data_IF_612567525782
#
_entry.id   IF_612567525782
#
_cell.length_a   1.000
_cell.length_b   1.000
_cell.length_c   1.000
_cell.angle_alpha   90.00
_cell.angle_beta   90.00
_cell.angle_gamma   90.00
#
_symmetry.space_group_name_H-M   'P 1'
#
loop_
_entity.id
_entity.type
_entity.pdbx_description
1 polymer ?
#
# COMPACT_ATOMS: atom_id res chain seq x y z
N UNK A 1 46.54 -44.72 20.27
CA UNK A 1 46.20 -43.25 19.42
C UNK A 1 45.08 -43.60 18.85
N UNK A 2 43.69 -44.18 19.68
CA UNK A 2 42.34 -44.12 18.95
C UNK A 2 40.95 -43.99 19.50
N UNK A 3 41.19 -43.06 19.98
CA UNK A 3 39.87 -42.31 20.72
C UNK A 3 39.53 -41.09 20.38
N UNK A 4 40.12 -40.51 19.88
CA UNK A 4 39.76 -39.17 18.74
C UNK A 4 38.81 -39.08 17.90
N UNK A 5 38.98 -40.22 17.30
CA UNK A 5 38.28 -40.19 15.89
C UNK A 5 37.05 -40.19 15.90
N UNK A 6 36.89 -41.05 16.93
CA UNK A 6 34.94 -41.45 16.94
C UNK A 6 34.10 -40.51 17.41
N UNK A 7 35.01 -39.27 18.16
CA UNK A 7 34.15 -38.26 19.00
C UNK A 7 34.13 -37.03 18.10
N UNK A 8 34.83 -36.97 16.87
CA UNK A 8 34.43 -36.09 15.12
C UNK A 8 33.40 -36.58 14.82
N UNK A 9 33.07 -38.22 14.35
CA UNK A 9 32.13 -38.52 13.49
C UNK A 9 30.90 -38.41 14.25
N UNK A 10 31.09 -38.70 15.47
CA UNK A 10 29.36 -38.49 16.15
C UNK A 10 28.86 -36.92 16.00
N UNK A 11 29.93 -36.15 16.32
CA UNK A 11 29.63 -34.23 16.11
C UNK A 11 28.92 -34.21 14.83
N UNK A 12 29.52 -34.39 13.93
CA UNK A 12 28.99 -34.67 12.64
C UNK A 12 27.48 -35.09 12.11
N UNK A 13 27.14 -36.22 12.90
CA UNK A 13 26.25 -36.71 12.46
C UNK A 13 25.03 -36.18 13.44
N UNK A 14 25.31 -35.23 14.48
CA UNK A 14 24.10 -34.75 15.43
C UNK A 14 23.62 -33.33 14.85
N UNK A 15 24.96 -32.62 13.79
CA UNK A 15 24.72 -31.48 12.83
C UNK A 15 24.27 -31.52 11.83
N UNK A 16 23.60 -32.88 11.04
CA UNK A 16 22.52 -32.92 9.68
C UNK A 16 21.34 -33.77 10.61
N UNK A 17 21.31 -33.82 11.45
CA UNK A 17 19.65 -34.11 12.05
C UNK A 17 19.10 -32.68 12.98
N UNK A 18 19.59 -31.11 12.95
CA UNK A 18 18.49 -30.62 13.82
C UNK A 18 18.61 -29.60 12.83
N UNK A 19 18.54 -29.80 11.64
CA UNK A 19 18.32 -28.86 10.76
C UNK A 19 17.07 -28.92 9.39
N UNK A 20 15.72 -29.75 9.67
CA UNK A 20 14.82 -29.95 8.41
C UNK A 20 14.16 -28.78 8.63
N UNK A 21 14.89 -27.03 8.63
CA UNK A 21 14.10 -26.43 8.04
C UNK A 21 14.01 -25.39 7.18
N UNK A 22 14.21 -26.64 5.75
CA UNK A 22 13.28 -26.45 4.55
C UNK A 22 12.05 -26.01 4.62
N UNK A 23 11.61 -25.24 4.94
CA UNK A 23 10.35 -24.53 4.81
C UNK A 23 10.36 -24.17 3.60
N UNK A 24 9.68 -25.34 3.01
CA UNK A 24 8.80 -25.06 1.61
C UNK A 24 7.64 -24.27 1.59
N UNK A 25 8.17 -22.66 1.76
CA UNK A 25 7.05 -22.11 1.34
C UNK A 25 6.33 -21.63 -0.47
N UNK A 26 5.62 -22.88 -0.54
CA UNK A 26 5.13 -23.10 -1.45
C UNK A 26 4.25 -21.36 -1.72
N UNK A 27 5.39 -20.73 -2.11
CA UNK A 27 4.64 -19.45 -2.46
C UNK A 27 3.87 -19.41 -3.71
N UNK A 28 2.50 -19.70 -3.19
CA UNK A 28 1.43 -19.41 -4.58
C UNK A 28 1.61 -17.96 -5.15
N UNK A 29 1.63 -18.20 -6.60
CA UNK A 29 1.80 -17.38 -7.42
C UNK A 29 0.48 -16.15 -7.40
N UNK A 30 0.21 -15.05 -6.80
CA UNK A 30 -0.26 -13.90 -6.90
C UNK A 30 -0.60 -14.10 -8.30
N UNK A 31 -1.71 -14.21 -8.91
CA UNK A 31 -1.89 -13.44 -10.66
C UNK A 31 -3.19 -11.92 -10.48
N UNK A 32 -3.14 -11.17 -10.15
CA UNK A 32 -4.25 -10.71 -10.20
C UNK A 32 -3.98 -9.69 -11.74
N UNK A 33 -5.25 -10.27 -12.33
CA UNK A 33 -5.44 -9.57 -13.54
C UNK A 33 -5.18 -7.98 -13.73
N UNK A 34 -4.44 -7.69 -14.43
CA UNK A 34 -4.20 -6.07 -14.82
C UNK A 34 -4.86 -5.84 -15.65
N UNK A 35 -5.35 -3.95 -15.86
CA UNK A 35 -6.26 -3.80 -17.02
C UNK A 35 -5.54 -2.35 -17.10
N UNK A 36 -5.10 -2.28 -18.28
CA UNK A 36 -4.94 -0.86 -18.91
C UNK A 36 -5.76 0.27 -19.23
N UNK A 37 -5.67 1.03 -18.37
CA UNK A 37 -7.19 2.55 -18.85
C UNK A 37 -6.97 3.57 -19.42
N UNK A 38 -7.25 4.16 -20.45
CA UNK A 38 -7.05 4.67 -20.84
C UNK A 38 -7.11 6.20 -20.76
N UNK A 39 -6.36 7.44 -20.19
CA UNK A 39 -7.23 8.48 -19.65
C UNK A 39 -7.19 9.64 -20.69
N UNK A 40 -8.16 10.62 -20.51
CA UNK A 40 -8.31 11.49 -21.85
C UNK A 40 -7.28 12.94 -21.82
N UNK A 41 -6.40 13.15 -22.57
CA UNK A 41 -5.54 13.87 -23.01
C UNK A 41 -6.20 15.03 -23.06
N UNK A 42 -6.44 16.23 -22.39
CA UNK A 42 -6.80 17.39 -21.90
C UNK A 42 -5.64 18.36 -22.51
N UNK A 43 -5.57 19.21 -23.14
CA UNK A 43 -4.53 19.90 -23.16
C UNK A 43 -4.93 21.41 -22.65
N UNK A 44 -4.35 21.69 -21.23
CA UNK A 44 -4.06 23.02 -20.44
C UNK A 44 -2.40 23.90 -20.61
N UNK A 45 -2.79 25.28 -20.65
CA UNK A 45 -1.87 25.97 -20.98
C UNK A 45 -0.85 25.47 -19.64
N UNK A 46 0.29 25.92 -20.13
CA UNK A 46 1.74 25.19 -19.04
C UNK A 46 1.95 26.46 -18.31
N UNK A 47 2.27 25.98 -16.57
CA UNK A 47 2.66 26.98 -15.55
C UNK A 47 3.86 26.46 -16.11
N UNK A 48 5.19 27.63 -15.69
CA UNK A 48 6.98 27.79 -16.53
C UNK A 48 7.89 27.05 -15.58
N UNK A 49 7.20 26.47 -14.76
CA UNK A 49 7.80 25.88 -13.44
C UNK A 49 7.72 24.39 -13.51
N UNK A 50 6.90 23.64 -13.97
CA UNK A 50 6.15 22.43 -14.25
C UNK A 50 6.82 21.61 -15.16
N UNK A 51 7.40 20.43 -14.20
CA UNK A 51 8.10 19.14 -15.12
C UNK A 51 6.23 18.69 -16.35
N UNK A 52 6.50 18.47 -17.15
CA UNK A 52 5.33 17.90 -18.40
C UNK A 52 5.34 16.27 -18.00
N UNK A 53 4.62 15.73 -17.21
CA UNK A 53 4.28 14.22 -17.27
C UNK A 53 3.43 14.00 -17.97
N UNK A 54 3.23 13.75 -18.89
CA UNK A 54 2.00 13.07 -19.95
C UNK A 54 1.82 11.51 -19.96
N UNK A 55 1.32 10.99 -19.31
CA UNK A 55 0.44 9.44 -19.09
C UNK A 55 -0.72 9.36 -19.55
N UNK A 56 -1.05 9.18 -20.85
CA UNK A 56 -2.01 8.33 -21.22
C UNK A 56 -2.93 6.82 -20.95
N UNK A 57 -2.02 6.64 -20.70
CA UNK A 57 -2.50 5.19 -19.89
C UNK A 57 -2.10 4.67 -18.35
N UNK A 58 -3.40 4.34 -17.62
CA UNK A 58 -2.79 4.20 -16.52
C UNK A 58 -3.12 2.53 -16.24
N UNK A 59 -2.02 1.57 -15.28
CA UNK A 59 -2.72 0.14 -15.05
C UNK A 59 -3.22 0.41 -13.84
N UNK A 60 -3.97 -0.68 -13.50
CA UNK A 60 -4.98 -0.59 -12.41
C UNK A 60 -5.37 -2.32 -12.28
N UNK A 61 -5.59 -2.35 -10.78
CA UNK A 61 -5.70 -3.59 -10.07
C UNK A 61 -7.26 -3.79 -9.54
N UNK A 62 -8.01 -4.58 -9.45
CA UNK A 62 -9.45 -4.88 -9.11
C UNK A 62 -8.80 -5.71 -7.44
N UNK A 63 -9.12 -5.52 -6.36
CA UNK A 63 -8.67 -6.09 -4.92
C UNK A 63 -9.73 -5.78 -4.12
N UNK A 64 -10.32 -7.09 -3.01
CA UNK A 64 -11.24 -6.50 -2.00
C UNK A 64 -10.47 -6.23 -0.74
N UNK A 65 -11.37 -5.27 0.31
CA UNK A 65 -10.27 -4.65 1.23
C UNK A 65 -11.87 -4.86 2.22
N UNK A 66 -11.56 -5.00 3.35
CA UNK A 66 -12.53 -5.00 4.62
C UNK A 66 -12.85 -6.41 4.80
N UNK A 67 -13.85 -6.59 6.21
CA UNK A 67 -14.86 -7.40 6.50
C UNK A 67 -16.23 -6.63 6.83
N UNK A 68 -17.34 -7.27 6.25
CA UNK A 68 -17.23 -8.20 5.03
C UNK A 68 -16.46 -7.29 3.90
N UNK A 69 -16.09 -8.47 2.61
CA UNK A 69 -14.83 -7.27 2.03
C UNK A 69 -15.62 -6.21 0.80
N UNK A 70 -15.19 -5.52 0.45
CA UNK A 70 -15.60 -3.84 -0.59
C UNK A 70 -14.77 -4.02 -1.61
N UNK A 71 -15.08 -4.20 -2.89
CA UNK A 71 -14.46 -4.03 -4.16
C UNK A 71 -13.88 -3.17 -3.94
N UNK A 72 -12.73 -2.82 -4.76
CA UNK A 72 -12.09 -1.51 -4.70
C UNK A 72 -10.55 -1.41 -5.83
N UNK A 73 -11.03 -0.52 -6.65
CA UNK A 73 -9.40 -0.55 -7.74
C UNK A 73 -8.51 0.70 -7.89
N UNK A 74 -7.48 -0.12 -8.21
CA UNK A 74 -6.18 0.96 -7.69
C UNK A 74 -5.31 0.96 -8.57
N UNK A 75 -4.91 1.97 -8.49
CA UNK A 75 -3.09 2.06 -9.46
C UNK A 75 -2.28 1.95 -9.27
N UNK A 76 -1.44 0.69 -10.13
CA UNK A 76 -0.74 0.36 -10.13
C UNK A 76 0.72 1.29 -10.32
N UNK A 77 1.28 2.22 -9.18
CA UNK A 77 1.62 3.11 -8.84
C UNK A 77 3.17 1.99 -8.34
N UNK A 78 4.35 2.30 -8.79
CA UNK A 78 5.64 1.90 -8.72
C UNK A 78 6.83 2.81 -8.15
N UNK A 79 6.29 4.13 -7.84
CA UNK A 79 7.24 5.43 -8.17
C UNK A 79 6.44 5.56 -6.56
N UNK A 80 6.14 5.25 -5.72
CA UNK A 80 5.91 5.48 -4.14
C UNK A 80 5.75 4.11 -3.28
N UNK A 81 5.83 3.71 -2.21
CA UNK A 81 5.48 3.33 -1.00
C UNK A 81 4.31 3.25 -0.36
N UNK A 82 3.63 4.22 0.24
CA UNK A 82 2.35 4.01 0.52
C UNK A 82 1.06 3.64 -0.73
N UNK A 83 0.53 2.90 -0.14
CA UNK A 83 -0.52 2.31 -1.15
C UNK A 83 -1.69 2.95 -0.14
N UNK A 84 -3.36 3.63 -1.20
CA UNK A 84 -4.52 4.40 0.01
C UNK A 84 -5.25 4.22 -1.24
N UNK A 85 -6.02 4.12 -0.27
CA UNK A 85 -7.60 4.39 -0.90
C UNK A 85 -8.35 5.40 -0.18
N UNK A 86 -9.23 6.12 -1.60
CA UNK A 86 -10.15 7.10 -0.64
C UNK A 86 -11.37 6.80 -0.27
N UNK A 87 -11.01 7.28 1.06
CA UNK A 87 -12.09 7.04 2.36
C UNK A 87 -13.29 8.21 2.43
N UNK A 88 -13.33 9.27 1.72
CA UNK A 88 -14.27 10.43 1.53
C UNK A 88 -15.31 9.63 0.70
N UNK A 89 -16.18 9.38 0.62
CA UNK A 89 -17.26 9.62 -0.27
C UNK A 89 -17.63 10.47 -1.35
N UNK A 90 -17.60 10.56 -2.15
CA UNK A 90 -17.66 11.78 -3.76
C UNK A 90 -18.46 10.89 -4.42
N UNK A 91 -19.35 11.63 -5.58
CA UNK A 91 -20.60 11.20 -6.55
C UNK A 91 -19.74 10.65 -7.91
N UNK A 92 -18.36 11.38 -7.82
CA UNK A 92 -17.63 11.05 -9.02
C UNK A 92 -16.78 9.59 -8.83
N UNK A 93 -16.45 8.95 -8.09
CA UNK A 93 -15.66 7.73 -7.73
C UNK A 93 -15.97 6.94 -6.52
N UNK A 94 -15.66 5.59 -7.12
CA UNK A 94 -16.12 4.53 -5.66
C UNK A 94 -15.43 4.70 -4.84
N UNK A 95 -15.29 4.76 -3.70
CA UNK A 95 -14.63 5.06 -2.73
C UNK A 95 -14.33 3.87 -1.69
N UNK A 96 -13.73 3.42 -0.62
CA UNK A 96 -13.88 2.66 0.77
C UNK A 96 -14.63 3.31 1.33
N UNK A 97 -15.39 2.34 2.60
CA UNK A 97 -16.18 2.78 3.31
C UNK A 97 -15.77 2.16 4.54
N UNK A 98 -14.90 2.87 5.46
CA UNK A 98 -14.28 2.52 6.83
C UNK A 98 -15.18 1.90 7.63
N UNK A 99 -16.55 2.46 7.61
CA UNK A 99 -17.73 2.38 8.59
C UNK A 99 -18.40 0.83 7.74
N UNK A 100 -18.06 0.28 6.95
CA UNK A 100 -18.56 -0.85 6.87
C UNK A 100 -17.68 -1.94 6.67
N UNK A 101 -16.62 -1.87 7.16
CA UNK A 101 -15.59 -2.85 7.77
C UNK A 101 -15.11 -3.13 9.03
N UNK A 102 -15.69 -4.01 9.56
CA UNK A 102 -15.61 -4.73 11.15
C UNK A 102 -13.98 -4.67 11.37
N UNK A 103 -12.94 -4.45 10.27
CA UNK A 103 -11.60 -4.85 10.25
C UNK A 103 -10.52 -4.07 10.26
N UNK A 104 -11.47 -2.60 9.69
CA UNK A 104 -11.11 -1.39 9.72
C UNK A 104 -10.12 -1.06 10.96
N UNK A 105 -9.05 -0.42 11.28
CA UNK A 105 -8.35 0.11 12.69
C UNK A 105 -7.85 1.64 12.11
N UNK A 106 -8.16 2.80 12.68
CA UNK A 106 -7.27 3.67 12.49
C UNK A 106 -5.51 4.08 13.09
N UNK A 107 -4.83 3.67 12.74
CA UNK A 107 -3.38 3.90 13.34
C UNK A 107 -3.26 5.58 14.16
N UNK A 108 -3.21 5.20 15.43
CA UNK A 108 -2.91 6.43 16.63
C UNK A 108 -1.59 6.77 16.01
N UNK A 109 -1.89 8.28 16.63
CA UNK A 109 -0.39 8.96 16.18
C UNK A 109 0.76 8.26 16.83
N UNK A 110 0.45 7.85 17.76
CA UNK A 110 1.60 7.22 19.30
C UNK A 110 2.19 6.01 18.46
N UNK A 111 1.66 5.15 17.45
CA UNK A 111 2.06 3.97 16.65
C UNK A 111 3.44 4.57 15.99
N UNK A 112 4.35 3.16 16.58
CA UNK A 112 5.57 3.30 15.84
C UNK A 112 5.67 3.76 14.06
N UNK A 113 3.80 2.76 13.58
CA UNK A 113 3.84 3.12 12.37
C UNK A 113 3.71 4.59 12.16
N UNK A 114 3.34 5.57 12.93
CA UNK A 114 3.23 7.07 12.42
C UNK A 114 4.73 7.72 12.85
N UNK A 115 5.88 6.93 13.71
CA UNK A 115 7.04 7.75 13.74
C UNK A 115 7.98 7.07 12.62
N UNK A 116 7.86 6.11 12.01
CA UNK A 116 8.92 6.11 11.36
C UNK A 116 8.95 6.97 9.54
N UNK A 117 10.47 6.56 9.55
CA UNK A 117 10.54 8.11 8.20
C UNK A 117 11.18 7.03 6.96
N UNK A 118 9.62 6.87 5.94
CA UNK A 118 10.18 6.67 4.97
C UNK A 118 10.07 7.30 3.63
N UNK A 119 10.54 6.46 2.47
CA UNK A 119 10.61 7.65 1.21
C UNK A 119 9.49 8.81 1.06
N UNK A 120 8.17 8.05 1.18
CA UNK A 120 6.75 8.93 1.20
C UNK A 120 7.44 10.04 2.19
N UNK A 121 7.20 9.53 3.51
CA UNK A 121 7.20 10.40 4.72
C UNK A 121 8.83 10.73 5.29
N UNK A 122 9.11 11.90 4.06
CA UNK A 122 10.60 12.34 4.46
C UNK A 122 10.89 13.06 6.00
N UNK A 123 9.29 13.88 5.75
CA UNK A 123 9.21 14.57 7.47
C UNK A 123 7.75 13.57 8.37
N UNK A 124 8.41 13.54 9.62
CA UNK A 124 7.24 12.49 10.44
C UNK A 124 5.92 13.05 10.10
N UNK A 125 5.24 11.85 10.14
CA UNK A 125 3.47 12.00 9.91
C UNK A 125 3.26 12.83 11.07
N UNK A 126 2.01 13.93 10.72
CA UNK A 126 1.30 14.61 11.92
C UNK A 126 0.22 13.79 12.20
N UNK A 127 -0.08 14.72 13.40
CA UNK A 127 -1.20 14.35 14.11
C UNK A 127 -2.51 14.98 13.80
N UNK A 128 -3.41 14.42 13.54
CA UNK A 128 -5.09 15.24 13.48
C UNK A 128 -5.12 15.60 14.95
N UNK A 129 -6.48 16.25 14.59
CA UNK A 129 -7.35 16.75 16.21
C UNK A 129 -7.92 15.40 17.12
N UNK A 130 -7.93 14.27 16.00
CA UNK A 130 -8.31 13.13 17.10
C UNK A 130 -7.02 12.11 17.09
N UNK A 131 -6.36 12.88 17.50
CA UNK A 131 -4.84 12.20 17.44
C UNK A 131 -4.59 10.78 16.96
N UNK A 132 -4.87 10.81 15.37
CA UNK A 132 -4.70 9.68 13.81
C UNK A 132 -3.71 10.10 13.87
N UNK A 133 -3.24 8.93 12.92
CA UNK A 133 -1.54 9.62 12.04
C UNK A 133 -2.33 10.31 11.16
N UNK A 134 -1.64 11.37 10.73
CA UNK A 134 -2.21 12.22 9.52
C UNK A 134 -1.40 11.99 8.78
N UNK A 135 -1.21 11.27 7.19
CA UNK A 135 -0.32 11.45 6.46
C UNK A 135 -0.73 12.32 4.87
N UNK A 136 0.14 13.07 3.98
CA UNK A 136 0.38 13.50 3.08
C UNK A 136 1.38 12.92 2.08
N UNK A 137 0.94 12.59 0.81
CA UNK A 137 1.41 11.97 0.05
C UNK A 137 1.72 13.26 -1.15
N UNK A 138 2.63 13.30 -1.77
CA UNK A 138 2.99 14.62 -2.81
C UNK A 138 4.14 13.86 -3.74
N UNK A 139 3.16 14.06 -5.56
CA UNK A 139 3.65 13.27 -6.34
C UNK A 139 4.43 14.19 -7.27
N UNK A 140 5.25 13.55 -8.02
CA UNK A 140 6.35 14.99 -9.02
C UNK A 140 5.70 15.63 -9.94
N UNK A 141 4.49 15.25 -10.20
CA UNK A 141 3.69 16.29 -11.06
C UNK A 141 2.83 17.34 -10.09
N UNK A 142 3.41 17.35 -9.10
CA UNK A 142 2.81 18.45 -8.14
C UNK A 142 1.59 17.90 -7.34
N UNK A 143 0.70 17.17 -7.84
CA UNK A 143 -0.55 16.84 -7.30
C UNK A 143 -0.14 15.89 -5.46
N UNK A 144 -0.70 15.82 -4.95
CA UNK A 144 -0.84 16.04 -3.27
C UNK A 144 -2.41 14.78 -2.74
N UNK A 145 -2.15 14.06 -1.93
CA UNK A 145 -3.22 13.93 -1.06
C UNK A 145 -3.17 13.49 -0.09
N UNK A 146 -4.35 13.76 0.77
CA UNK A 146 -4.01 13.46 2.61
C UNK A 146 -5.31 12.92 3.45
N UNK A 147 -4.74 12.01 4.31
CA UNK A 147 -5.81 11.81 5.28
C UNK A 147 -5.36 10.86 6.19
N UNK A 148 -5.44 10.03 6.72
CA UNK A 148 -5.05 9.31 8.02
C UNK A 148 -4.76 7.87 7.75
N UNK A 149 -3.62 7.22 8.13
CA UNK A 149 -3.40 6.24 8.21
C UNK A 149 -4.17 4.87 8.97
N UNK A 150 -4.46 3.44 8.69
CA UNK A 150 -4.96 3.02 9.03
C UNK A 150 -4.89 1.54 8.62
N UNK A 151 -5.31 0.41 9.48
CA UNK A 151 -4.86 -1.14 9.09
C UNK A 151 -6.13 -1.12 8.60
N UNK A 152 -6.62 -2.48 7.72
CA UNK A 152 -7.37 -3.26 7.57
C UNK A 152 -7.17 -4.46 6.84
N UNK A 153 -8.12 -5.35 6.20
CA UNK A 153 -7.84 -6.56 5.53
C UNK A 153 -8.13 -6.85 4.41
N UNK A 154 -6.88 -7.04 3.35
CA UNK A 154 -6.76 -6.77 1.68
C UNK A 154 -7.02 -8.23 1.06
N UNK A 155 -7.67 -8.39 0.35
CA UNK A 155 -7.44 -9.47 -0.10
C UNK A 155 -7.54 -9.68 -1.91
N UNK A 156 -6.35 -10.40 -2.13
CA UNK A 156 -5.77 -10.87 -3.52
C UNK A 156 -6.01 -12.00 -4.18
N UNK A 157 -7.34 -12.35 -4.64
CA UNK A 157 -7.83 -13.28 -5.50
C UNK A 157 -8.13 -14.02 -3.84
N UNK A 158 -7.95 -15.30 -3.62
CA UNK A 158 -7.79 -15.94 -2.45
C UNK A 158 -7.16 -15.78 -1.61
N UNK A 159 -5.78 -14.92 -1.49
CA UNK A 159 -4.96 -14.87 -0.61
C UNK A 159 -5.53 -13.22 0.67
N UNK A 160 -5.83 -13.69 2.00
CA UNK A 160 -5.86 -12.52 2.64
C UNK A 160 -4.55 -12.26 3.24
N UNK A 161 -4.90 -10.58 3.43
CA UNK A 161 -3.66 -9.82 3.94
C UNK A 161 -3.99 -9.19 4.98
N UNK A 162 -4.56 -9.75 6.53
CA UNK A 162 -4.98 -9.09 7.29
C UNK A 162 -3.55 -7.71 8.06
N UNK A 163 -4.65 -6.78 8.49
CA UNK A 163 -3.27 -5.54 9.01
C UNK A 163 -2.19 -5.10 8.27
N UNK A 164 -2.93 -5.15 6.98
CA UNK A 164 -2.28 -4.38 6.04
C UNK A 164 -2.22 -2.57 6.55
N UNK A 165 -1.39 -1.67 6.56
CA UNK A 165 -1.60 -0.44 6.71
C UNK A 165 -1.58 0.46 5.15
N UNK A 166 -2.17 1.11 5.29
CA UNK A 166 -2.53 1.66 4.09
C UNK A 166 -3.22 3.41 3.96
N UNK A 167 -3.26 4.43 3.39
CA UNK A 167 -3.36 5.45 3.52
C UNK A 167 -5.30 5.76 3.25
N UNK A 168 -5.85 6.41 4.23
CA UNK A 168 -7.27 6.62 4.12
C UNK A 168 -7.69 8.01 3.69
N UNK A 169 -7.62 8.21 2.36
CA UNK A 169 -7.66 9.45 2.21
C UNK A 169 -8.79 10.27 2.06
N UNK A 170 -8.64 11.45 2.24
CA UNK A 170 -10.28 12.56 2.72
C UNK A 170 -10.24 14.00 1.30
N UNK A 171 -8.60 14.09 1.00
CA UNK A 171 -8.00 15.23 0.21
C UNK A 171 -7.40 15.11 -0.92
N UNK A 172 -7.31 15.95 -2.02
CA UNK A 172 -6.57 15.44 -2.85
C UNK A 172 -6.72 17.03 -3.67
N UNK A 173 -5.20 17.35 -4.14
CA UNK A 173 -4.74 18.31 -5.07
C UNK A 173 -4.31 17.55 -6.64
N UNK A 174 -5.35 17.87 -7.39
CA UNK A 174 -4.39 17.32 -8.64
C UNK A 174 -3.98 18.17 -9.22
N UNK A 175 -2.93 18.34 -10.29
CA UNK A 175 -2.10 18.72 -11.13
C UNK A 175 -3.26 19.33 -12.52
N UNK A 176 -4.01 18.49 -12.35
CA UNK A 176 -5.10 18.02 -13.68
C UNK A 176 -6.81 18.07 -12.82
N UNK A 177 -7.55 19.10 -12.95
CA UNK A 177 -8.73 19.19 -12.28
C UNK A 177 -9.84 17.86 -12.74
N UNK A 178 -9.58 17.58 -13.76
CA UNK A 178 -9.95 16.10 -14.45
C UNK A 178 -9.85 14.61 -13.80
N UNK A 179 -8.88 14.47 -13.24
CA UNK A 179 -7.88 13.86 -12.68
C UNK A 179 -8.18 13.05 -11.40
N UNK A 180 -8.77 14.25 -10.45
CA UNK A 180 -9.01 14.27 -9.28
C UNK A 180 -9.89 13.50 -8.62
N UNK A 181 -10.96 12.90 -9.60
CA UNK A 181 -12.05 12.16 -9.43
C UNK A 181 -11.92 10.30 -9.68
N UNK A 182 -10.69 9.88 -10.04
CA UNK A 182 -10.98 8.56 -10.24
C UNK A 182 -10.32 7.74 -9.89
N UNK A 183 -9.08 7.73 -9.03
CA UNK A 183 -7.99 6.90 -8.74
C UNK A 183 -7.85 7.01 -7.12
N UNK A 184 -7.33 5.56 -7.03
CA UNK A 184 -6.77 5.17 -5.66
C UNK A 184 -5.30 5.06 -5.93
N UNK A 185 -4.37 4.99 -5.32
CA UNK A 185 -2.79 4.49 -5.58
C UNK A 185 -1.87 3.23 -4.25
#
# INVERSE_FOLDING_TARGET
MGFFFLSFAQLLVFFTLVNPCLSSHQSSSLILPLKAKLIPSQSIPKPPNKLSFHHNVSLTVSLAVGSPPQQVTMVLDTGSELSWLRCKRTPAAPSFSPQLSSSYRPVPCSSPTCTTRTRDFTVPVSCDSKKLCHAILSYADASSVEGNLATDSFRFGNSGLPGMVFGCMDSGTSSNPDEDSRTTG
#
